data_IF_148179777920
#
_entry.id   IF_148179777920
#
_cell.length_a   1.000
_cell.length_b   1.000
_cell.length_c   1.000
_cell.angle_alpha   90.00
_cell.angle_beta   90.00
_cell.angle_gamma   90.00
#
_symmetry.space_group_name_H-M   'P 1'
#
loop_
_entity.id
_entity.type
_entity.pdbx_description
1 polymer ?
#
# COMPACT_ATOMS: atom_id res chain seq x y z
N UNK A 1 -28.45 1.23 -18.01
CA UNK A 1 -27.21 1.41 -17.80
C UNK A 1 -26.79 0.19 -17.06
N UNK A 2 -25.72 -0.35 -17.29
CA UNK A 2 -24.94 -1.59 -16.36
C UNK A 2 -24.43 -0.91 -15.55
N UNK A 3 -24.73 -0.22 -14.29
CA UNK A 3 -23.16 -0.09 -12.99
C UNK A 3 -23.55 -1.30 -12.33
N UNK A 4 -22.22 -1.87 -13.10
CA UNK A 4 -21.87 -3.38 -12.31
C UNK A 4 -20.33 -3.68 -12.02
N UNK A 5 -20.14 -4.28 -11.40
CA UNK A 5 -18.71 -4.81 -10.45
C UNK A 5 -17.31 -4.03 -11.49
N UNK A 6 -16.09 -3.41 -10.90
CA UNK A 6 -15.52 -3.78 -9.75
C UNK A 6 -14.37 -2.93 -9.26
N UNK A 7 -14.86 -1.20 -9.36
CA UNK A 7 -13.81 -0.42 -9.27
C UNK A 7 -12.87 -0.35 -8.25
N UNK A 8 -12.94 -1.23 -7.17
CA UNK A 8 -12.16 -2.01 -6.14
C UNK A 8 -11.50 -3.08 -5.87
N UNK A 9 -11.23 -3.32 -7.27
CA UNK A 9 -10.57 -4.87 -7.44
C UNK A 9 -11.21 -6.51 -6.40
N UNK A 10 -12.05 -6.11 -6.10
CA UNK A 10 -12.54 -7.12 -4.87
C UNK A 10 -12.58 -6.50 -3.66
N UNK A 11 -12.01 -5.69 -3.52
CA UNK A 11 -11.73 -5.48 -2.05
C UNK A 11 -12.81 -4.82 -1.38
N UNK A 12 -13.25 -4.81 0.07
CA UNK A 12 -14.10 -3.97 0.72
C UNK A 12 -13.84 -2.14 0.80
N UNK A 13 -14.52 -1.42 0.44
CA UNK A 13 -14.23 -0.20 0.48
C UNK A 13 -13.61 0.36 1.63
N UNK A 14 -13.51 -0.04 2.84
CA UNK A 14 -12.82 0.21 3.49
C UNK A 14 -11.11 0.05 3.94
N UNK A 15 -10.76 -1.22 2.71
CA UNK A 15 -9.69 -1.88 2.77
C UNK A 15 -8.71 -1.26 1.37
N UNK A 16 -10.02 -0.85 0.45
CA UNK A 16 -9.33 -0.38 -0.99
C UNK A 16 -8.73 1.36 -0.20
N UNK A 17 -9.32 1.45 0.58
CA UNK A 17 -9.00 3.29 1.24
C UNK A 17 -7.60 3.42 2.12
N UNK A 18 -7.50 1.76 2.89
CA UNK A 18 -6.20 2.08 3.10
C UNK A 18 -5.29 1.63 2.24
N UNK A 19 -5.85 0.68 0.94
CA UNK A 19 -4.40 -0.18 -0.12
C UNK A 19 -4.34 1.58 -0.85
N UNK A 20 -5.45 2.31 -1.27
CA UNK A 20 -4.98 3.61 -1.61
C UNK A 20 -4.03 4.08 -1.08
N UNK A 21 -4.02 4.38 0.61
CA UNK A 21 -3.41 5.35 0.74
C UNK A 21 -1.95 4.80 1.41
N UNK A 22 -1.85 3.30 1.31
CA UNK A 22 -0.14 2.88 1.11
C UNK A 22 0.15 2.94 -0.38
N UNK A 23 -0.51 3.48 -1.21
CA UNK A 23 0.14 3.58 -2.94
C UNK A 23 0.73 5.01 -2.77
N UNK A 24 -0.04 5.61 -2.21
CA UNK A 24 0.07 7.31 -2.10
C UNK A 24 1.41 7.29 -1.20
N UNK A 25 2.10 6.68 0.01
CA UNK A 25 3.22 7.00 1.03
C UNK A 25 4.45 7.04 -0.17
N UNK A 26 4.68 5.94 -0.99
CA UNK A 26 5.82 5.81 -1.55
C UNK A 26 5.73 7.08 -2.88
N UNK A 27 4.77 7.13 -3.05
CA UNK A 27 4.29 7.98 -4.20
C UNK A 27 5.07 9.60 -3.88
N UNK A 28 4.37 10.10 -2.90
CA UNK A 28 4.46 11.55 -2.36
C UNK A 28 5.07 11.84 -0.94
N UNK A 29 5.62 10.92 -0.48
CA UNK A 29 5.75 11.32 0.97
C UNK A 29 4.64 11.62 1.93
N UNK A 30 3.38 11.96 1.62
CA UNK A 30 2.41 12.71 2.23
C UNK A 30 1.26 11.85 2.09
N UNK A 31 0.29 11.67 2.79
CA UNK A 31 -1.26 11.66 3.04
C UNK A 31 -1.77 12.93 2.47
N UNK A 32 -2.95 12.57 1.57
CA UNK A 32 -3.86 13.52 1.48
C UNK A 32 -4.82 13.49 2.98
N UNK A 33 -5.23 14.96 3.17
CA UNK A 33 -6.90 15.08 4.03
C UNK A 33 -7.34 14.25 4.50
N UNK A 34 -8.18 13.34 3.37
CA UNK A 34 -9.20 12.46 2.96
C UNK A 34 -8.77 11.44 3.11
N UNK A 35 -7.51 10.88 3.08
CA UNK A 35 -7.11 9.31 3.50
C UNK A 35 -7.00 9.99 4.63
N UNK A 36 -5.87 10.58 5.49
CA UNK A 36 -5.83 11.02 6.77
C UNK A 36 -7.20 10.89 7.57
N UNK A 37 -8.49 11.20 7.14
CA UNK A 37 -9.30 11.83 7.66
C UNK A 37 -10.20 10.04 7.96
N UNK A 38 -9.96 9.60 6.47
CA UNK A 38 -10.59 8.31 6.82
C UNK A 38 -9.88 6.81 7.31
N UNK A 39 -8.45 6.72 7.14
CA UNK A 39 -7.64 5.88 8.49
C UNK A 39 -8.19 6.31 9.97
N UNK A 40 -8.11 7.66 10.27
CA UNK A 40 -8.22 8.37 11.65
C UNK A 40 -9.50 7.54 11.63
N UNK A 41 -10.90 7.76 11.45
CA UNK A 41 -12.32 7.60 11.53
C UNK A 41 -12.56 5.79 11.52
N UNK A 42 -11.70 5.17 10.78
CA UNK A 42 -11.36 3.51 11.05
C UNK A 42 -10.60 3.32 12.32
N UNK A 43 -9.27 3.87 12.60
CA UNK A 43 -8.67 3.08 13.75
C UNK A 43 -8.04 3.56 14.32
N UNK A 44 -9.08 5.64 14.57
CA UNK A 44 -8.42 6.24 15.49
C UNK A 44 -6.55 7.04 14.95
N UNK A 45 -6.12 7.80 15.54
CA UNK A 45 -5.18 8.56 15.65
C UNK A 45 -3.64 7.82 15.72
N UNK A 46 -4.16 7.08 16.75
CA UNK A 46 -2.73 6.25 16.86
C UNK A 46 -2.74 4.77 15.79
N UNK A 47 -3.48 4.50 15.87
CA UNK A 47 -3.89 3.10 14.98
C UNK A 47 -3.58 3.73 13.10
N UNK A 48 -3.93 4.80 12.94
CA UNK A 48 -4.11 5.77 11.57
C UNK A 48 -1.80 5.57 11.40
N UNK A 49 -1.49 6.04 12.31
CA UNK A 49 -0.16 6.07 12.32
C UNK A 49 0.72 5.04 12.05
N UNK A 50 -0.01 3.91 13.08
CA UNK A 50 0.68 2.30 12.78
C UNK A 50 -0.06 1.97 11.35
N UNK A 51 -0.93 2.26 10.57
CA UNK A 51 -1.27 1.82 9.31
C UNK A 51 -0.03 2.14 8.40
N UNK A 52 0.42 3.56 8.48
CA UNK A 52 0.94 4.52 7.43
C UNK A 52 2.53 4.08 7.28
N UNK A 53 2.82 4.20 8.40
CA UNK A 53 4.20 3.39 9.32
C UNK A 53 5.29 2.33 8.18
N UNK A 54 4.32 1.22 7.67
CA UNK A 54 4.90 0.45 7.44
C UNK A 54 5.25 1.08 5.98
N UNK A 55 3.81 1.03 4.95
CA UNK A 55 4.51 1.66 3.38
C UNK A 55 5.52 2.77 3.86
N UNK A 56 6.05 3.39 4.50
CA UNK A 56 6.91 4.03 4.56
C UNK A 56 7.92 3.19 4.63
N UNK A 57 8.67 2.58 5.84
CA UNK A 57 9.48 1.16 5.84
C UNK A 57 9.68 0.69 4.67
N UNK A 58 8.35 0.51 4.05
CA UNK A 58 9.22 -0.50 2.84
C UNK A 58 10.02 -0.23 1.68
N UNK A 59 9.96 1.17 1.59
CA UNK A 59 10.58 2.04 0.55
C UNK A 59 12.04 1.95 0.84
N UNK A 60 12.99 1.90 2.46
CA UNK A 60 14.18 1.30 2.18
C UNK A 60 14.56 0.25 2.04
N UNK A 61 13.89 -0.90 2.47
CA UNK A 61 14.55 -2.48 2.13
C UNK A 61 14.20 -2.48 0.59
N UNK A 62 12.94 -2.35 -0.04
CA UNK A 62 13.03 -2.07 -1.65
C UNK A 62 14.05 -1.61 -2.13
N UNK A 63 14.48 -0.21 -2.18
CA UNK A 63 15.79 0.70 -2.58
C UNK A 63 16.97 -0.26 -2.32
N UNK A 64 17.20 -1.20 -1.25
CA UNK A 64 18.30 -1.72 -0.81
C UNK A 64 18.53 -2.88 -1.85
N UNK A 65 17.35 -3.52 -1.99
CA UNK A 65 17.20 -5.14 -2.50
C UNK A 65 17.06 -4.80 -3.83
N UNK A 66 16.39 -3.84 -4.68
CA UNK A 66 16.56 -3.64 -6.27
C UNK A 66 18.12 -3.03 -6.12
N UNK A 67 18.39 -2.08 -5.16
CA UNK A 67 20.01 -1.90 -5.38
C UNK A 67 21.27 -2.70 -5.43
N UNK A 68 20.95 -3.64 -5.02
CA UNK A 68 22.21 -5.22 -5.12
C UNK A 68 21.54 -6.29 -5.74
N UNK A 69 20.74 -5.98 -6.83
CA UNK A 69 19.78 -6.79 -7.76
C UNK A 69 19.84 -8.57 -6.69
N UNK A 70 19.00 -8.54 -5.69
CA UNK A 70 18.80 -9.59 -4.90
C UNK A 70 18.05 -10.64 -5.75
N UNK A 71 18.37 -11.74 -5.98
CA UNK A 71 17.84 -12.77 -6.39
C UNK A 71 16.39 -13.53 -5.45
N UNK A 72 15.44 -13.56 -6.44
CA UNK A 72 14.73 -14.59 -5.32
C UNK A 72 14.69 -16.10 -4.90
N UNK A 73 14.51 -16.08 -3.28
CA UNK A 73 15.39 -17.61 -2.86
C UNK A 73 14.65 -18.38 -3.89
N UNK A 74 15.55 -19.43 -3.59
CA UNK A 74 15.60 -20.90 -4.28
C UNK A 74 14.34 -21.45 -3.68
N UNK A 75 12.96 -21.52 -4.14
CA UNK A 75 11.91 -22.70 -3.98
C UNK A 75 10.84 -21.38 -3.92
N UNK A 76 11.42 -20.09 -4.01
CA UNK A 76 10.31 -19.03 -4.16
C UNK A 76 9.71 -18.64 -5.36
N UNK A 77 8.36 -18.35 -5.88
CA UNK A 77 8.06 -17.92 -7.53
C UNK A 77 7.57 -16.39 -7.04
N UNK A 78 8.33 -15.97 -7.95
CA UNK A 78 8.08 -14.53 -8.19
C UNK A 78 6.80 -14.19 -8.62
N UNK A 79 5.50 -13.61 -7.91
CA UNK A 79 4.19 -13.73 -8.44
C UNK A 79 4.01 -12.34 -9.46
N UNK A 80 5.26 -11.73 -9.38
CA UNK A 80 4.93 -11.11 -10.73
C UNK A 80 6.44 -11.17 -11.60
N UNK A 81 6.77 -11.00 -12.90
CA UNK A 81 7.81 -10.79 -13.01
C UNK A 81 8.68 -9.75 -13.31
N UNK A 82 9.91 -9.71 -12.36
CA UNK A 82 10.88 -8.69 -12.14
C UNK A 82 11.53 -8.39 -14.11
N UNK A 83 11.27 -6.94 -14.19
CA UNK A 83 11.36 -6.48 -15.44
C UNK A 83 13.19 -5.96 -15.65
#
# INVERSE_FOLDING_TARGET
>A
MPCGSDDLGGWERQDAELLAAVDTVPATSRLTAQQWAGLSARYGTKGAVEAVMPAGHYVMPAGLLNSADTQVEPGLEAPIPLG
#
